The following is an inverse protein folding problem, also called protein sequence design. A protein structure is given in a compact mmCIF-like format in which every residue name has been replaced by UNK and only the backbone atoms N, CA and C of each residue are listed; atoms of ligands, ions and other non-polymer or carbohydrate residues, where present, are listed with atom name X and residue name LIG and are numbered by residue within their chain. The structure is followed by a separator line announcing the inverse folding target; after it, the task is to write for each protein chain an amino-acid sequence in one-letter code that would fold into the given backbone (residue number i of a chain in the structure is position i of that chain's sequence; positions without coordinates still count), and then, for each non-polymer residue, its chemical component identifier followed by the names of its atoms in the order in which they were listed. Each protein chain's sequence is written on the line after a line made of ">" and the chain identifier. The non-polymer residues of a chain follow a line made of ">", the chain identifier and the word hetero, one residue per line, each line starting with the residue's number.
data_IF_355654685026
#
_entry.id   IF_355654685026
#
_cell.length_a   1.000
_cell.length_b   1.000
_cell.length_c   1.000
_cell.angle_alpha   90.00
_cell.angle_beta   90.00
_cell.angle_gamma   90.00
#
_symmetry.space_group_name_H-M   'P 1'
#
loop_
_entity.id
_entity.type
_entity.pdbx_description
1 polymer ?
#
# COMPACT_ATOMS: atom_id res chain seq x y z
N UNK A 1 17.89 -4.08 -22.65
CA UNK A 1 18.12 -4.97 -20.72
C UNK A 1 18.07 -6.48 -21.67
N UNK A 2 18.80 -7.07 -20.92
CA UNK A 2 18.83 -8.90 -20.91
C UNK A 2 18.03 -9.46 -20.70
N UNK A 3 17.46 -10.71 -20.69
CA UNK A 3 16.16 -11.44 -20.47
C UNK A 3 16.18 -11.75 -18.95
N UNK A 4 17.44 -11.83 -18.35
CA UNK A 4 17.56 -12.17 -16.81
C UNK A 4 17.18 -11.15 -15.96
N UNK A 5 17.72 -9.95 -16.50
CA UNK A 5 17.24 -8.59 -16.06
C UNK A 5 16.08 -8.22 -15.81
N UNK A 6 15.36 -9.00 -17.21
CA UNK A 6 13.78 -8.46 -17.25
C UNK A 6 12.89 -9.74 -16.47
N UNK A 7 13.49 -10.75 -16.56
CA UNK A 7 12.57 -11.40 -15.35
C UNK A 7 12.72 -11.38 -13.80
N UNK A 8 14.29 -10.38 -13.07
CA UNK A 8 14.41 -10.32 -12.05
C UNK A 8 13.55 -8.73 -11.80
N UNK A 9 13.41 -7.78 -12.57
CA UNK A 9 12.08 -7.33 -12.53
C UNK A 9 11.07 -7.46 -12.24
N UNK A 10 10.42 -8.37 -13.52
CA UNK A 10 9.31 -8.64 -13.57
C UNK A 10 8.58 -9.52 -11.75
N UNK A 11 9.55 -9.97 -11.30
CA UNK A 11 9.75 -10.78 -10.00
C UNK A 11 9.10 -10.17 -9.34
N UNK A 12 9.99 -9.17 -8.45
CA UNK A 12 9.92 -7.87 -7.81
C UNK A 12 8.47 -7.35 -7.46
N UNK A 13 8.14 -7.49 -6.43
CA UNK A 13 6.36 -7.36 -5.72
C UNK A 13 6.39 -5.54 -5.91
N UNK A 14 5.77 -4.87 -6.59
CA UNK A 14 5.41 -3.69 -6.37
C UNK A 14 4.07 -3.38 -5.41
N UNK A 15 4.32 -2.24 -4.47
CA UNK A 15 3.65 -1.64 -4.01
C UNK A 15 3.25 -0.50 -4.16
N UNK A 16 2.21 -0.12 -4.35
CA UNK A 16 1.79 1.43 -4.14
C UNK A 16 1.51 1.64 -2.45
N UNK A 17 1.85 2.62 -2.24
CA UNK A 17 1.74 3.48 -0.99
C UNK A 17 1.16 4.57 -1.03
N UNK A 18 0.25 4.96 -0.72
CA UNK A 18 -0.70 6.19 -0.59
C UNK A 18 -0.97 6.87 0.65
N UNK A 19 0.08 7.75 1.27
CA UNK A 19 -0.16 8.89 2.57
C UNK A 19 0.32 10.01 1.93
N UNK A 20 -0.44 10.87 2.69
CA UNK A 20 -0.25 12.28 2.61
C UNK A 20 0.99 12.71 3.09
N UNK A 21 1.05 12.50 4.11
CA UNK A 21 2.02 12.84 5.14
C UNK A 21 3.47 12.53 4.47
N UNK A 22 4.30 13.76 4.06
CA UNK A 22 5.53 13.43 4.08
C UNK A 22 6.50 13.02 3.92
N UNK A 23 6.62 13.15 5.53
CA UNK A 23 8.12 12.55 6.47
C UNK A 23 7.64 11.05 6.53
N UNK A 24 5.97 10.18 6.80
CA UNK A 24 5.92 9.13 7.22
C UNK A 24 6.13 8.42 5.93
N UNK A 25 5.63 8.95 4.73
CA UNK A 25 5.93 8.34 3.29
C UNK A 25 6.48 8.07 2.44
N UNK A 26 8.26 9.03 3.06
CA UNK A 26 9.15 8.74 3.18
C UNK A 26 9.88 7.83 3.78
N UNK A 27 9.51 7.52 5.35
CA UNK A 27 9.87 6.84 6.09
C UNK A 27 9.50 5.36 5.21
N UNK A 28 8.29 5.02 5.49
CA UNK A 28 7.43 3.75 4.89
C UNK A 28 8.16 3.28 3.77
N UNK A 29 8.29 4.20 2.59
CA UNK A 29 8.56 3.78 1.14
C UNK A 29 10.14 3.42 1.27
N UNK A 30 11.36 4.28 2.02
CA UNK A 30 13.01 4.04 2.14
C UNK A 30 12.37 2.42 2.99
N UNK A 31 11.80 2.35 4.15
CA UNK A 31 11.88 0.62 4.96
C UNK A 31 11.63 -0.70 3.68
N UNK A 32 10.47 -0.38 3.49
CA UNK A 32 9.67 -1.34 1.96
C UNK A 32 10.80 -0.88 1.04
N UNK A 33 11.29 -0.53 0.30
CA UNK A 33 12.69 -0.61 -0.20
C UNK A 33 13.77 -1.37 -0.05
N UNK A 34 13.97 -1.05 1.43
CA UNK A 34 15.56 -1.57 1.67
C UNK A 34 15.21 -2.91 1.91
N UNK A 35 13.45 -3.55 1.59
CA UNK A 35 13.41 -4.82 2.27
C UNK A 35 13.41 -5.26 0.88
N UNK A 36 13.32 -4.93 0.04
CA UNK A 36 13.49 -5.14 -1.85
C UNK A 36 12.21 -5.02 -2.41
N UNK A 37 11.28 -4.53 -1.77
CA UNK A 37 10.35 -4.27 -2.80
C UNK A 37 10.47 -3.35 -3.74
N UNK A 38 9.33 -2.81 -4.91
CA UNK A 38 9.00 -2.03 -5.24
C UNK A 38 8.40 -1.01 -4.91
N UNK A 39 8.27 0.33 -4.67
CA UNK A 39 7.35 0.91 -4.48
C UNK A 39 7.00 2.29 -4.70
N UNK A 40 6.34 2.38 -5.50
CA UNK A 40 5.60 3.76 -5.77
C UNK A 40 4.63 4.91 -4.41
N UNK A 41 5.19 5.79 -4.48
CA UNK A 41 4.43 6.26 -3.82
C UNK A 41 2.81 7.52 -4.59
N UNK A 42 2.11 7.71 -3.96
CA UNK A 42 1.44 9.15 -4.03
C UNK A 42 0.86 9.46 -2.52
N UNK A 43 0.11 11.20 -2.99
CA UNK A 43 0.10 11.66 -1.61
C UNK A 43 -2.00 11.45 -1.54
N UNK A 44 -2.37 10.72 -2.20
CA UNK A 44 -4.04 10.85 -2.11
C UNK A 44 -4.64 9.90 -2.76
N UNK A 45 -5.96 10.16 -3.22
CA UNK A 45 -6.96 9.01 -3.86
C UNK A 45 -6.96 9.58 -5.38
N UNK A 46 -7.01 10.32 -5.60
CA UNK A 46 -7.29 11.17 -7.56
C UNK A 46 -5.65 10.18 -7.78
N UNK A 47 -4.17 10.27 -6.90
CA UNK A 47 -3.25 10.13 -7.58
C UNK A 47 -2.90 8.28 -7.53
N UNK A 48 -3.71 7.92 -7.07
CA UNK A 48 -3.91 6.60 -6.62
C UNK A 48 -4.62 5.42 -7.24
N UNK A 49 -5.33 6.49 -7.63
CA UNK A 49 -6.53 5.79 -9.21
C UNK A 49 -5.76 5.90 -10.04
N UNK A 50 -5.06 6.94 -10.51
CA UNK A 50 -4.11 6.87 -12.06
C UNK A 50 -2.97 5.59 -11.32
N UNK A 51 -2.25 5.51 -10.89
CA UNK A 51 -1.41 4.24 -10.58
C UNK A 51 -1.80 3.20 -10.52
N UNK A 52 -3.22 2.83 -10.66
CA UNK A 52 -3.72 1.35 -10.31
C UNK A 52 -4.99 1.49 -12.00
N UNK A 53 -4.83 2.52 -12.12
CA UNK A 53 -5.36 2.60 -13.97
C UNK A 53 -4.45 1.97 -14.64
N UNK A 54 -3.17 1.86 -14.58
CA UNK A 54 -1.68 2.42 -15.44
C UNK A 54 -0.90 1.25 -15.33
N UNK A 55 -0.77 0.66 -13.42
CA UNK A 55 0.34 -0.27 -13.18
C UNK A 55 -0.17 -1.34 -12.63
N UNK A 56 0.56 -2.89 -12.78
CA UNK A 56 0.20 -4.00 -11.67
C UNK A 56 0.57 -3.82 -10.30
N UNK A 57 -0.26 -4.54 -9.62
CA UNK A 57 0.44 -3.87 -8.23
C UNK A 57 0.05 -5.33 -7.73
N UNK A 58 0.70 -5.66 -5.96
CA UNK A 58 0.76 -6.96 -5.45
C UNK A 58 0.01 -6.09 -4.60
N UNK A 59 0.26 -5.09 -4.11
CA UNK A 59 -0.53 -4.63 -2.67
C UNK A 59 -0.78 -3.11 -2.45
N UNK A 60 -1.35 -2.45 -2.36
CA UNK A 60 -2.21 -1.59 -1.79
C UNK A 60 -1.46 -1.03 -0.44
N UNK A 61 -0.64 0.00 -0.13
CA UNK A 61 -1.18 0.44 1.55
C UNK A 61 -1.83 1.97 1.52
N UNK A 62 -2.94 2.01 1.83
CA UNK A 62 -3.37 2.94 1.99
C UNK A 62 -3.42 3.67 3.35
N UNK A 63 -2.97 5.12 4.07
CA UNK A 63 -3.99 5.80 5.10
C UNK A 63 -5.02 5.92 4.92
N UNK A 64 -5.91 5.49 5.89
CA UNK A 64 -7.35 6.18 5.72
C UNK A 64 -8.13 7.38 5.52
N UNK A 65 -7.10 8.43 6.42
CA UNK A 65 -7.40 9.87 6.10
C UNK A 65 -6.64 10.56 5.10
N UNK A 66 -7.29 10.69 3.90
CA UNK A 66 -6.49 11.53 2.91
C UNK A 66 -7.04 12.79 2.49
N UNK A 67 -6.53 13.43 1.71
CA UNK A 67 -7.04 14.81 1.61
C UNK A 67 -8.12 15.47 0.81
N UNK A 68 -8.39 14.14 -0.46
CA UNK A 68 -9.16 14.14 -1.31
C UNK A 68 -10.14 12.92 -1.13
N UNK A 69 -10.39 12.07 0.06
CA UNK A 69 -10.78 10.98 0.51
C UNK A 69 -10.89 10.38 0.90
N UNK A 70 -10.73 8.91 1.02
CA UNK A 70 -9.88 7.77 2.24
C UNK A 70 -9.46 6.97 1.81
N UNK A 71 -8.88 5.93 2.50
CA UNK A 71 -8.25 4.79 2.13
C UNK A 71 -8.85 3.70 1.79
N UNK A 72 -10.08 3.70 2.65
CA UNK A 72 -10.94 2.56 1.98
C UNK A 72 -11.23 2.12 1.24
N UNK A 73 -11.59 3.52 0.64
CA UNK A 73 -12.27 3.77 -1.17
C UNK A 73 -11.22 3.33 -2.29
N UNK A 74 -9.86 3.81 -1.75
CA UNK A 74 -8.57 3.42 -2.71
C UNK A 74 -8.35 1.48 -2.43
N UNK A 75 -8.79 1.36 -1.55
CA UNK A 75 -8.40 -0.30 -0.97
C UNK A 75 -9.86 -1.12 -1.74
N UNK A 76 -10.78 -0.76 -1.63
CA UNK A 76 -11.94 -1.47 -2.52
C UNK A 76 -11.96 -1.05 -3.97
N UNK A 77 -11.02 0.00 -4.96
CA UNK A 77 -10.97 0.01 -6.33
C UNK A 77 -9.62 -1.43 -6.18
N UNK A 78 -8.60 -1.22 -5.39
CA UNK A 78 -7.67 -1.96 -5.84
C UNK A 78 -8.08 -3.55 -5.65
N UNK A 79 -8.77 -3.55 -4.53
CA UNK A 79 -9.60 -5.09 -4.48
C UNK A 79 -10.34 -5.41 -5.83
N UNK A 80 -11.35 -4.45 -6.49
CA UNK A 80 -11.78 -5.28 -7.55
C UNK A 80 -10.97 -5.19 -8.73
N UNK A 81 -10.06 -4.90 -8.82
CA UNK A 81 -8.90 -5.54 -9.61
C UNK A 81 -7.66 -6.08 -9.24
N UNK A 82 -8.05 -7.54 -8.43
CA UNK A 82 -7.34 -8.20 -7.70
C UNK A 82 -6.28 -7.73 -6.78
N UNK A 83 -5.90 -6.49 -6.58
CA UNK A 83 -5.15 -6.18 -5.51
C UNK A 83 -5.27 -6.49 -3.88
N UNK A 84 -4.25 -7.27 -3.26
CA UNK A 84 -3.97 -6.78 -2.41
C UNK A 84 -4.11 -5.65 -1.42
N UNK A 85 -4.82 -5.71 0.29
CA UNK A 85 -5.00 -4.35 0.60
C UNK A 85 -4.30 -4.55 1.61
N UNK A 86 -4.27 -3.08 2.61
CA UNK A 86 -3.36 -3.06 3.31
C UNK A 86 -4.08 -1.56 4.20
N UNK A 87 -4.86 -1.45 4.89
CA UNK A 87 -5.40 -0.18 5.21
C UNK A 87 -4.70 0.48 6.92
N UNK A 88 -4.02 1.80 7.03
CA UNK A 88 -3.97 1.94 8.33
C UNK A 88 -4.44 3.44 8.51
N UNK A 89 -4.82 3.30 10.10
CA UNK A 89 -5.41 4.25 10.17
C UNK A 89 -5.05 4.39 11.70
N UNK A 90 -4.94 5.96 12.19
CA UNK A 90 -4.66 5.85 13.38
C UNK A 90 -5.92 5.56 14.63
N UNK A 91 -6.89 5.56 14.09
CA UNK A 91 -8.39 5.13 14.85
C UNK A 91 -8.99 4.04 14.40
N UNK A 92 -8.74 2.84 14.24
CA UNK A 92 -9.71 1.74 13.63
C UNK A 92 -11.23 1.96 13.98
N UNK A 93 -11.28 2.01 14.93
CA UNK A 93 -12.76 2.32 15.50
C UNK A 93 -13.72 3.43 14.56
N UNK A 94 -12.96 4.33 13.84
CA UNK A 94 -13.73 5.21 13.39
C UNK A 94 -13.86 4.78 11.99
N UNK A 95 -13.13 3.41 11.56
CA UNK A 95 -13.21 2.84 10.00
C UNK A 95 -14.79 1.96 9.82
N UNK A 96 -15.47 2.54 8.58
CA UNK A 96 -16.45 1.60 8.66
C UNK A 96 -16.61 -0.01 8.78
N UNK A 97 -17.85 -0.51 9.63
CA UNK A 97 -17.93 -1.43 10.78
C UNK A 97 -17.58 -2.80 9.81
N UNK A 98 -17.66 -2.82 8.52
CA UNK A 98 -17.75 -3.94 7.68
C UNK A 98 -16.10 -3.73 6.77
N UNK A 99 -15.19 -2.42 7.49
CA UNK A 99 -13.65 -2.34 6.15
C UNK A 99 -12.90 -3.83 6.43
N UNK A 100 -13.09 -4.16 8.06
CA UNK A 100 -12.11 -5.53 8.49
C UNK A 100 -12.72 -6.94 7.75
N UNK A 101 -13.55 -7.09 7.07
CA UNK A 101 -13.96 -7.81 6.44
C UNK A 101 -13.54 -7.97 5.15
N UNK A 102 -12.96 -6.76 4.50
CA UNK A 102 -12.54 -6.61 2.88
C UNK A 102 -11.06 -6.52 2.69
N UNK A 103 -10.51 -5.49 4.03
CA UNK A 103 -9.51 -5.38 4.15
C UNK A 103 -9.03 -5.59 5.63
N UNK A 104 -7.46 -5.36 5.27
CA UNK A 104 -6.14 -5.85 6.80
C UNK A 104 -6.27 -4.50 6.71
N UNK A 105 -6.26 -4.41 8.17
CA UNK A 105 -6.39 -2.60 9.18
C UNK A 105 -5.39 -2.97 9.79
N UNK A 106 -4.60 -1.67 9.71
CA UNK A 106 -2.93 -1.59 10.58
C UNK A 106 -3.18 -0.36 11.95
N UNK A 107 -3.15 -0.25 13.02
CA UNK A 107 -2.68 0.64 13.27
C UNK A 107 -1.71 1.86 12.93
N UNK A 108 -1.66 3.24 12.97
CA UNK A 108 -0.37 4.20 12.51
C UNK A 108 0.50 4.03 13.61
N UNK A 109 0.10 3.79 14.94
CA UNK A 109 0.45 4.10 16.52
C UNK A 109 2.05 2.82 16.10
N UNK A 110 1.17 1.77 15.51
CA UNK A 110 2.36 0.86 15.96
C UNK A 110 3.87 0.73 15.31
N UNK A 111 4.30 1.13 14.30
CA UNK A 111 5.27 2.11 14.20
C UNK A 111 5.24 1.28 12.27
N UNK A 112 6.79 1.55 11.58
CA UNK A 112 7.31 1.30 10.29
C UNK A 112 7.48 -0.27 10.00
N UNK A 113 8.34 -0.90 11.56
CA UNK A 113 8.13 -2.47 11.43
C UNK A 113 7.07 -3.19 11.60
N UNK A 114 5.64 -2.41 12.25
CA UNK A 114 4.84 -3.94 11.76
C UNK A 114 3.90 -3.42 10.44
N UNK A 115 4.54 -2.28 9.66
CA UNK A 115 3.90 -2.14 8.46
C UNK A 115 4.65 -3.04 7.62
N UNK A 116 6.04 -2.93 7.86
CA UNK A 116 6.94 -4.29 6.58
C UNK A 116 6.13 -5.12 7.40
N UNK A 117 6.11 -6.02 8.60
CA UNK A 117 5.48 -7.34 8.96
C UNK A 117 4.04 -7.35 8.36
N UNK A 118 2.89 -6.59 8.29
CA UNK A 118 2.37 -6.80 7.69
C UNK A 118 2.02 -7.04 5.87
N UNK A 119 3.09 -6.13 5.31
CA UNK A 119 3.07 -6.29 4.08
C UNK A 119 3.98 -7.82 3.65
N UNK A 120 4.62 -7.99 4.67
CA UNK A 120 5.23 -9.08 4.21
C UNK A 120 4.34 -10.29 4.44
N UNK A 121 3.35 -10.12 5.38
CA UNK A 121 2.55 -11.25 5.83
C UNK A 121 1.29 -11.48 4.28
N UNK A 122 1.18 -10.08 3.88
CA UNK A 122 0.34 -10.06 2.66
C UNK A 122 0.77 -10.37 1.26
N UNK A 123 1.72 -10.15 1.26
CA UNK A 123 2.40 -10.92 0.12
C UNK A 123 3.76 -11.83 0.01
N UNK A 124 4.14 -11.89 0.91
CA UNK A 124 5.27 -12.88 1.08
C UNK A 124 6.65 -11.78 0.75
N UNK A 125 7.96 -12.57 0.92
CA UNK A 125 9.55 -11.66 0.70
C UNK A 125 9.28 -11.06 -1.01
N UNK A 126 9.85 -10.27 -0.82
CA UNK A 126 9.54 -9.30 -2.11
C UNK A 126 10.26 -10.14 -3.23
#
# INVERSE_FOLDING_TARGET
>A
MSPAQDSLIAAMKRILLVEDEPTTREILAEVLRGEGYTVDTVAGVSAANVCLGSLEYELVVADWLLPDGDGVAVADRAAALGVKTLVVSGVISELPGDAHLRHHLIRKSVGPMAVVSAVRAAVGSP
#
